data_IF_492747695926
#
_entry.id   IF_492747695926
#
_cell.length_a   1.000
_cell.length_b   1.000
_cell.length_c   1.000
_cell.angle_alpha   90.00
_cell.angle_beta   90.00
_cell.angle_gamma   90.00
#
_symmetry.space_group_name_H-M   'P 1'
#
loop_
_entity.id
_entity.type
_entity.pdbx_description
1 polymer ?
#
# COMPACT_ATOMS: atom_id res chain seq x y z
N UNK A 1 -15.12 -5.48 -21.35
CA UNK A 1 -13.85 -6.73 -20.99
C UNK A 1 -12.43 -6.03 -22.39
N UNK A 2 -11.38 -5.78 -22.24
CA UNK A 2 -10.69 -5.97 -23.47
C UNK A 2 -9.42 -6.68 -22.92
N UNK A 3 -9.06 -7.82 -23.76
CA UNK A 3 -7.75 -8.28 -23.77
C UNK A 3 -6.48 -7.90 -23.31
N UNK A 4 -5.91 -8.36 -21.97
CA UNK A 4 -4.69 -7.63 -21.48
C UNK A 4 -4.56 -6.33 -20.35
N UNK A 5 -6.02 -5.94 -20.56
CA UNK A 5 -6.19 -4.60 -19.72
C UNK A 5 -7.13 -5.31 -18.60
N UNK A 6 -5.76 -4.44 -17.36
CA UNK A 6 -6.40 -5.41 -15.57
C UNK A 6 -6.56 -4.02 -15.11
N UNK A 7 -7.37 -4.44 -14.29
CA UNK A 7 -7.85 -3.33 -13.32
C UNK A 7 -8.33 -4.05 -12.19
N UNK A 8 -8.33 -3.11 -10.86
CA UNK A 8 -8.72 -3.24 -9.63
C UNK A 8 -9.26 -2.11 -9.08
N UNK A 9 -10.67 -2.32 -8.21
CA UNK A 9 -11.51 -1.35 -7.92
C UNK A 9 -11.45 -1.27 -6.47
N UNK A 10 -10.81 0.09 -5.62
CA UNK A 10 -10.86 -0.19 -4.48
C UNK A 10 -11.97 1.19 -4.01
N UNK A 11 -12.58 1.32 -3.15
CA UNK A 11 -13.63 2.05 -2.77
C UNK A 11 -12.94 3.30 -1.53
N UNK A 12 -12.80 4.10 -2.41
CA UNK A 12 -12.70 5.90 -1.50
C UNK A 12 -13.75 6.35 -0.77
N UNK A 13 -14.90 5.74 -0.58
CA UNK A 13 -16.08 6.42 -0.44
C UNK A 13 -16.91 7.17 -1.36
N UNK A 14 -16.58 8.46 -1.89
CA UNK A 14 -16.64 9.33 -2.52
C UNK A 14 -15.97 9.05 -4.29
N UNK A 15 -15.08 8.27 -4.42
CA UNK A 15 -13.94 7.97 -5.49
C UNK A 15 -13.95 6.36 -5.48
N UNK A 16 -13.79 5.73 -6.49
CA UNK A 16 -13.24 4.42 -6.61
C UNK A 16 -11.32 4.80 -6.91
N UNK A 17 -10.62 4.31 -6.40
CA UNK A 17 -9.22 4.18 -6.44
C UNK A 17 -8.87 3.28 -7.56
N UNK A 18 -8.49 3.31 -8.87
CA UNK A 18 -8.91 2.26 -9.66
C UNK A 18 -6.96 1.76 -10.14
N UNK A 19 -6.89 0.84 -9.59
CA UNK A 19 -5.48 0.40 -10.03
C UNK A 19 -5.22 -0.26 -11.63
N UNK A 20 -4.63 0.29 -12.21
CA UNK A 20 -4.42 -0.24 -13.67
C UNK A 20 -3.47 -0.18 -14.37
N UNK A 21 -3.19 -1.10 -15.60
CA UNK A 21 -2.33 -1.32 -16.36
C UNK A 21 -2.94 -0.48 -17.84
N UNK A 22 -4.01 0.20 -18.12
CA UNK A 22 -4.29 1.18 -18.94
C UNK A 22 -3.02 1.56 -19.57
N UNK A 23 -3.20 2.04 -21.01
CA UNK A 23 -2.71 2.79 -21.75
C UNK A 23 -1.14 2.28 -21.86
N UNK A 24 -0.96 1.22 -21.37
CA UNK A 24 0.21 0.48 -21.66
C UNK A 24 1.33 0.63 -19.86
N UNK A 25 1.02 0.80 -19.20
CA UNK A 25 1.07 0.99 -17.53
C UNK A 25 1.66 -0.30 -17.15
N UNK A 26 2.81 -0.88 -17.85
CA UNK A 26 3.31 -2.13 -17.20
C UNK A 26 3.38 -2.24 -15.55
N UNK A 27 3.56 -1.02 -15.46
CA UNK A 27 4.12 -1.23 -13.93
C UNK A 27 2.90 -0.61 -13.02
N UNK A 28 1.50 -0.60 -13.81
CA UNK A 28 0.51 0.04 -12.92
C UNK A 28 0.70 1.40 -12.95
N UNK A 29 -0.40 2.28 -12.52
CA UNK A 29 -0.81 4.02 -12.79
C UNK A 29 -1.97 3.34 -11.39
N UNK A 30 -2.56 4.18 -10.74
CA UNK A 30 -3.44 4.65 -9.72
C UNK A 30 -4.50 5.93 -10.63
N UNK A 31 -5.74 5.32 -11.14
CA UNK A 31 -6.70 6.27 -11.60
C UNK A 31 -7.95 6.42 -10.50
N UNK A 32 -8.52 7.54 -11.06
CA UNK A 32 -9.66 7.50 -9.54
C UNK A 32 -11.41 7.92 -10.88
N UNK A 33 -12.55 7.47 -9.96
CA UNK A 33 -13.28 8.08 -10.73
C UNK A 33 -14.46 8.51 -9.61
N UNK A 34 -15.29 9.09 -10.17
CA UNK A 34 -16.80 9.23 -9.32
C UNK A 34 -17.10 8.18 -9.19
N UNK A 35 -17.35 7.52 -7.57
CA UNK A 35 -18.41 6.34 -7.24
C UNK A 35 -20.24 6.44 -7.92
N UNK A 36 -20.59 7.82 -8.58
CA UNK A 36 -21.25 7.73 -9.33
C UNK A 36 -21.38 7.31 -10.49
N UNK A 37 -20.62 7.90 -11.45
CA UNK A 37 -19.94 7.76 -12.93
C UNK A 37 -18.59 6.98 -12.87
N UNK A 38 -18.75 5.95 -12.46
CA UNK A 38 -17.07 5.01 -12.41
C UNK A 38 -16.79 4.47 -14.33
N UNK A 39 -17.35 5.40 -15.38
CA UNK A 39 -16.93 4.92 -16.90
C UNK A 39 -15.83 5.66 -16.56
N UNK A 40 -15.28 4.66 -17.84
CA UNK A 40 -13.87 4.65 -17.95
C UNK A 40 -13.10 6.49 -18.57
N UNK A 41 -14.29 7.34 -19.20
CA UNK A 41 -14.66 8.32 -20.09
C UNK A 41 -14.05 9.25 -18.78
N UNK A 42 -14.34 8.81 -17.61
CA UNK A 42 -14.47 9.98 -16.03
C UNK A 42 -13.06 9.36 -15.11
N UNK A 43 -12.54 8.36 -15.75
CA UNK A 43 -11.26 8.18 -15.15
C UNK A 43 -9.73 9.04 -14.85
N UNK A 44 -9.55 9.51 -14.05
CA UNK A 44 -8.49 10.60 -14.05
C UNK A 44 -7.23 9.99 -12.99
N UNK A 45 -6.36 10.98 -13.92
CA UNK A 45 -5.22 10.22 -12.77
C UNK A 45 -4.31 10.67 -11.83
N UNK A 46 -4.26 9.95 -10.72
CA UNK A 46 -3.92 10.07 -9.51
C UNK A 46 -2.34 10.23 -9.11
N UNK A 47 -2.14 8.47 -9.35
CA UNK A 47 -0.47 7.67 -9.49
C UNK A 47 -0.64 7.72 -10.90
N UNK A 48 0.50 8.43 -11.39
CA UNK A 48 1.20 8.10 -12.94
C UNK A 48 1.92 6.90 -12.83
N UNK A 49 1.79 6.14 -14.11
CA UNK A 49 3.21 5.30 -14.28
C UNK A 49 4.33 5.55 -14.08
N UNK A 50 5.43 4.91 -13.74
CA UNK A 50 6.39 4.75 -13.78
C UNK A 50 7.19 4.42 -13.84
N UNK A 51 7.98 3.93 -14.65
CA UNK A 51 8.66 2.38 -15.54
C UNK A 51 9.34 1.63 -13.95
N UNK A 52 9.95 0.90 -13.50
CA UNK A 52 10.58 0.15 -12.59
C UNK A 52 9.93 0.68 -11.14
N UNK A 53 8.62 1.02 -10.87
CA UNK A 53 7.95 1.49 -9.88
C UNK A 53 6.53 0.90 -10.10
N UNK A 54 6.64 -0.84 -9.63
CA UNK A 54 4.98 -1.67 -9.56
C UNK A 54 4.47 -1.70 -8.45
N UNK A 55 2.97 -0.87 -9.11
CA UNK A 55 2.64 -0.53 -7.96
C UNK A 55 1.36 -1.99 -7.61
N UNK A 56 1.71 -2.54 -6.21
CA UNK A 56 1.17 -3.34 -6.15
C UNK A 56 -0.77 -3.97 -5.51
N UNK A 57 -1.10 -2.79 -4.75
CA UNK A 57 -2.26 -2.59 -4.47
C UNK A 57 -2.65 -1.65 -4.09
N UNK A 58 -3.76 -1.00 -3.68
CA UNK A 58 -4.18 0.03 -3.33
C UNK A 58 -5.02 -0.10 -1.86
N UNK A 59 -5.18 0.59 -1.16
CA UNK A 59 -6.57 0.94 0.21
C UNK A 59 -7.07 2.29 0.43
N UNK A 60 -8.22 2.28 0.26
CA UNK A 60 -8.89 3.52 0.50
C UNK A 60 -9.02 3.79 2.08
N UNK A 61 -9.32 5.07 2.65
CA UNK A 61 -9.03 5.73 3.85
C UNK A 61 -10.04 6.57 3.79
N UNK A 62 -11.04 7.30 4.71
CA UNK A 62 -11.67 8.73 4.41
C UNK A 62 -10.63 9.52 4.57
N UNK A 63 -9.58 9.50 4.90
CA UNK A 63 -8.95 10.86 4.91
C UNK A 63 -7.36 10.45 4.30
N UNK A 64 -7.13 9.25 3.65
CA UNK A 64 -5.76 8.83 3.20
C UNK A 64 -6.56 7.09 1.69
N UNK A 65 -5.38 7.69 1.02
CA UNK A 65 -4.83 6.83 0.14
C UNK A 65 -3.77 6.11 0.47
N UNK A 66 -3.49 4.47 0.27
CA UNK A 66 -2.08 3.86 0.90
C UNK A 66 -2.30 2.85 -0.33
N UNK A 67 -0.81 2.84 -1.05
CA UNK A 67 -0.45 1.77 -1.57
C UNK A 67 0.86 0.96 -1.16
N UNK A 68 0.86 -0.21 -1.85
CA UNK A 68 1.93 -1.23 -1.60
C UNK A 68 2.33 -1.42 -2.74
N UNK A 69 3.77 -0.62 -2.74
CA UNK A 69 4.87 -0.92 -4.24
C UNK A 69 5.85 -1.58 -4.63
N UNK A 70 6.59 -1.62 -5.45
CA UNK A 70 7.83 -2.07 -5.14
C UNK A 70 8.53 -1.20 -6.06
N UNK A 71 9.66 -0.62 -5.84
CA UNK A 71 10.68 -0.15 -6.61
C UNK A 71 11.93 -0.51 -6.28
N UNK A 72 12.84 -0.37 -7.08
CA UNK A 72 14.18 -0.78 -7.05
C UNK A 72 14.44 -2.12 -6.20
N UNK A 73 13.41 -3.27 -6.35
CA UNK A 73 13.69 -4.47 -5.95
C UNK A 73 12.35 -4.46 -4.54
N UNK A 74 12.55 -3.56 -3.75
CA UNK A 74 11.96 -3.26 -2.16
C UNK A 74 10.78 -2.68 -2.41
N UNK A 75 9.66 -3.62 -1.28
CA UNK A 75 8.52 -3.48 -1.32
C UNK A 75 8.59 -1.95 -0.48
N UNK A 76 7.80 -1.16 -0.69
CA UNK A 76 7.60 0.53 -0.13
C UNK A 76 6.16 0.55 0.21
N UNK A 77 5.49 1.06 1.63
CA UNK A 77 4.07 1.59 2.23
C UNK A 77 4.38 3.23 1.53
N UNK A 78 3.60 3.50 0.61
CA UNK A 78 3.43 4.57 0.45
C UNK A 78 1.79 5.20 1.19
N UNK A 79 1.75 6.41 2.11
CA UNK A 79 0.85 7.14 2.41
C UNK A 79 0.10 8.00 2.21
N UNK A 80 -0.50 8.96 1.36
CA UNK A 80 -1.36 10.00 0.79
C UNK A 80 -1.73 10.64 1.31
N UNK A 81 -1.84 11.71 1.95
CA UNK A 81 -3.00 12.28 2.27
C UNK A 81 -4.28 12.75 1.16
N UNK A 82 -5.61 12.68 1.47
CA UNK A 82 -6.53 12.56 0.50
C UNK A 82 -6.81 14.72 0.13
N UNK A 83 -6.48 15.16 0.90
CA UNK A 83 -6.95 16.83 1.36
C UNK A 83 -6.26 17.52 0.34
N UNK A 84 -4.39 17.74 0.33
CA UNK A 84 -3.42 17.93 0.12
C UNK A 84 -2.69 17.21 -0.22
N UNK A 85 -2.64 15.95 -0.85
CA UNK A 85 -1.43 15.15 -1.49
C UNK A 85 -0.09 15.01 -0.82
N UNK A 86 0.29 15.35 0.09
CA UNK A 86 1.16 14.80 0.37
C UNK A 86 1.51 13.14 0.82
N UNK A 87 2.87 12.91 0.64
CA UNK A 87 2.90 11.21 0.70
C UNK A 87 4.08 11.16 1.65
N UNK A 88 3.73 10.31 2.29
CA UNK A 88 5.27 9.62 3.02
C UNK A 88 5.48 8.13 3.36
N UNK A 89 6.41 8.06 3.29
CA UNK A 89 6.79 6.07 3.35
C UNK A 89 6.68 5.79 4.73
N UNK A 90 6.36 4.74 5.13
CA UNK A 90 7.19 3.76 6.17
C UNK A 90 8.30 3.20 6.35
N UNK A 91 9.14 3.66 6.59
CA UNK A 91 10.77 3.87 6.41
C UNK A 91 10.92 1.90 7.82
N UNK A 92 11.94 0.92 7.21
CA UNK A 92 12.48 0.38 7.79
C UNK A 92 13.83 0.40 7.94
N UNK A 93 14.91 -0.45 8.94
CA UNK A 93 16.25 0.14 8.75
C UNK A 93 16.75 -0.79 7.66
N UNK A 94 16.05 -2.08 7.91
CA UNK A 94 16.99 -3.21 7.43
C UNK A 94 16.70 -3.14 6.08
N UNK A 95 18.01 -3.38 5.17
CA UNK A 95 17.88 -3.33 3.77
C UNK A 95 17.10 -4.67 2.82
N UNK A 96 16.79 -5.63 2.92
CA UNK A 96 16.11 -6.24 2.88
C UNK A 96 14.77 -6.68 3.50
N UNK A 97 13.16 -6.63 3.17
CA UNK A 97 12.46 -6.65 3.80
C UNK A 97 11.08 -6.96 3.35
N UNK A 98 10.43 -8.09 3.54
CA UNK A 98 8.57 -7.82 3.24
C UNK A 98 7.90 -7.45 3.55
N UNK A 99 7.06 -7.03 2.54
CA UNK A 99 5.32 -6.02 3.47
C UNK A 99 3.91 -6.93 3.02
N UNK A 100 3.31 -6.72 4.26
CA UNK A 100 1.83 -7.14 3.30
C UNK A 100 1.05 -6.33 4.36
N UNK A 101 -0.19 -5.48 3.10
CA UNK A 101 -1.07 -4.57 4.16
C UNK A 101 -2.09 -5.44 4.23
N UNK A 102 -2.51 -5.36 5.51
CA UNK A 102 -4.01 -5.62 5.86
C UNK A 102 -4.87 -5.31 5.62
N UNK A 103 -6.07 -5.67 4.83
CA UNK A 103 -7.23 -4.44 5.30
C UNK A 103 -7.51 -4.04 6.11
N UNK A 104 -8.45 -2.79 5.51
CA UNK A 104 -9.46 -1.87 6.83
C UNK A 104 -10.22 -2.42 7.14
N UNK A 105 -10.79 -2.64 8.56
CA UNK A 105 -11.89 -3.12 8.98
C UNK A 105 -12.92 -1.72 8.93
N UNK A 106 -12.35 -0.82 9.30
CA UNK A 106 -12.89 0.58 9.16
C UNK A 106 -12.19 1.87 8.22
N UNK A 107 -13.49 2.32 7.90
CA UNK A 107 -13.04 2.95 6.38
C UNK A 107 -12.93 4.61 6.95
N UNK A 108 -13.45 5.00 7.93
CA UNK A 108 -13.09 6.16 8.83
C UNK A 108 -12.37 6.11 10.26
N UNK A 109 -11.05 5.71 9.86
CA UNK A 109 -9.78 4.99 10.76
C UNK A 109 -8.16 6.23 10.36
N UNK A 110 -7.05 6.42 11.37
CA UNK A 110 -6.14 6.88 10.89
C UNK A 110 -5.42 5.91 11.29
N UNK A 111 -5.61 5.07 11.43
CA UNK A 111 -4.97 3.60 11.90
C UNK A 111 -4.81 2.48 10.54
N UNK A 112 -3.88 2.12 10.06
CA UNK A 112 -3.49 1.12 9.41
C UNK A 112 -2.58 0.00 9.90
N UNK A 113 -2.98 -1.43 9.75
CA UNK A 113 -2.38 -2.26 9.71
C UNK A 113 -1.39 -3.22 8.52
N UNK A 114 -0.22 -3.17 9.22
CA UNK A 114 0.27 -4.31 8.43
C UNK A 114 1.38 -5.50 8.77
N UNK A 115 1.87 -5.94 8.20
CA UNK A 115 2.91 -7.06 8.42
C UNK A 115 4.10 -6.96 7.82
N UNK A 116 5.00 -6.82 8.49
CA UNK A 116 6.08 -6.87 8.63
C UNK A 116 7.36 -8.03 8.54
N UNK A 117 8.51 -8.84 7.95
CA UNK A 117 9.28 -10.00 7.82
C UNK A 117 10.56 -9.69 7.10
N UNK A 118 11.70 -10.33 7.76
CA UNK A 118 12.71 -9.87 6.64
C UNK A 118 13.34 -11.33 7.08
N UNK A 119 14.74 -11.65 6.29
CA UNK A 119 15.82 -13.30 6.51
C UNK A 119 15.47 -12.99 8.60
N UNK A 120 15.69 -11.98 8.93
CA UNK A 120 16.71 -12.43 10.68
C UNK A 120 15.63 -11.26 11.38
N UNK A 121 14.26 -11.05 11.08
CA UNK A 121 13.15 -10.49 11.71
C UNK A 121 12.30 -11.65 11.53
N UNK A 122 11.34 -12.27 12.44
CA UNK A 122 10.75 -12.93 12.59
C UNK A 122 9.12 -12.30 12.08
N UNK A 123 7.98 -12.65 12.00
CA UNK A 123 7.34 -11.75 11.12
C UNK A 123 6.17 -10.89 12.65
N UNK A 124 5.74 -9.76 12.44
CA UNK A 124 5.43 -8.96 12.83
C UNK A 124 4.08 -7.83 12.35
N UNK A 125 3.30 -7.72 13.48
CA UNK A 125 1.80 -7.07 12.93
C UNK A 125 2.27 -5.72 13.35
N UNK A 126 1.99 -4.27 12.86
CA UNK A 126 2.03 -3.42 13.56
C UNK A 126 0.72 -2.46 12.97
N UNK A 127 0.49 -1.47 13.72
CA UNK A 127 -0.52 -0.95 13.64
C UNK A 127 0.13 0.79 13.48
N UNK A 128 -0.10 1.38 12.29
CA UNK A 128 0.28 2.97 12.44
C UNK A 128 -0.69 3.88 11.79
N UNK A 129 -0.28 4.69 12.85
CA UNK A 129 -1.40 6.04 12.27
C UNK A 129 -0.83 6.62 11.42
N UNK A 130 -1.54 6.97 10.19
CA UNK A 130 -1.19 7.59 9.18
C UNK A 130 -1.29 9.10 9.41
N UNK A 131 -1.68 9.67 10.14
CA UNK A 131 -1.24 10.88 10.88
C UNK A 131 -0.23 11.46 11.46
N UNK A 132 0.12 10.74 12.71
CA UNK A 132 0.92 11.40 13.87
C UNK A 132 2.29 10.12 13.10
N UNK A 133 2.15 9.14 12.35
CA UNK A 133 3.56 8.29 12.05
C UNK A 133 3.88 7.36 12.94
N UNK A 134 2.74 7.27 14.04
CA UNK A 134 3.51 6.19 15.38
C UNK A 134 3.15 5.28 14.63
N UNK A 135 4.34 4.27 15.56
CA UNK A 135 3.91 2.59 15.07
C UNK A 135 3.64 2.13 16.35
N UNK A 136 3.02 1.10 16.46
CA UNK A 136 2.43 -0.07 17.70
C UNK A 136 3.06 -1.09 17.06
N UNK A 137 4.15 -1.93 17.55
CA UNK A 137 3.89 -3.15 17.45
C UNK A 137 2.92 -4.41 18.44
N UNK A 138 2.08 -5.43 17.62
CA UNK A 138 0.75 -5.87 18.39
C UNK A 138 1.59 -6.87 18.24
N UNK A 139 1.72 -7.78 17.77
CA UNK A 139 2.60 -9.51 17.91
C UNK A 139 3.87 -9.71 16.77
N UNK A 140 4.74 -10.39 17.62
CA UNK A 140 5.86 -10.91 17.16
C UNK A 140 5.16 -12.70 17.14
N UNK A 141 5.60 -12.81 15.60
CA UNK A 141 5.56 -14.39 15.59
C UNK A 141 6.60 -14.94 16.69
N UNK A 142 6.61 -16.20 17.32
CA UNK A 142 7.40 -16.96 18.22
C UNK A 142 7.96 -18.09 17.05
N UNK A 143 8.75 -18.26 17.05
CA UNK A 143 9.86 -19.07 16.36
C UNK A 143 10.40 -20.12 17.83
N UNK A 144 9.88 -21.36 17.74
CA UNK A 144 10.12 -22.32 19.52
C UNK A 144 11.36 -23.17 19.16
N UNK A 145 12.19 -22.64 18.01
CA UNK A 145 13.49 -23.54 17.59
C UNK A 145 15.01 -22.62 18.29
N UNK A 146 14.59 -21.21 19.04
CA UNK A 146 15.44 -20.42 20.03
C UNK A 146 15.60 -19.66 18.75
N UNK A 147 14.98 -18.94 17.84
CA UNK A 147 16.09 -17.92 17.01
C UNK A 147 15.97 -16.81 17.83
N UNK A 148 17.19 -16.03 16.88
CA UNK A 148 17.63 -14.42 18.20
C UNK A 148 18.21 -13.67 16.61
N UNK A 149 17.32 -12.70 16.46
CA UNK A 149 17.78 -11.85 15.42
C UNK A 149 19.26 -11.26 15.64
N UNK A 150 19.79 -10.86 16.34
CA UNK A 150 20.95 -10.74 16.94
C UNK A 150 22.16 -11.94 16.13
N UNK A 151 21.85 -12.92 15.90
CA UNK A 151 22.62 -13.79 15.41
C UNK A 151 22.89 -13.76 13.96
N UNK A 152 22.52 -12.59 13.32
CA UNK A 152 22.08 -12.79 11.57
C UNK A 152 22.38 -11.40 11.65
N UNK A 153 23.64 -10.93 10.60
CA UNK A 153 24.17 -9.64 10.55
C UNK A 153 24.42 -9.32 8.53
#
# INVERSE_FOLDING_TARGET
RETGLQYDLEEGGDVFFILTNADGAKDFKIMTAPVEDPVQANWKELVPHEPGRLILSVLGFRHHMVRLERKEGLPRIVVRDRANGEEHLIAFDEEAFSLGLSGSYEYDTEVMRFTYSSMTTPAQVFDYNMRSRERVLLKTQEVPSGHDPEHYV
#
